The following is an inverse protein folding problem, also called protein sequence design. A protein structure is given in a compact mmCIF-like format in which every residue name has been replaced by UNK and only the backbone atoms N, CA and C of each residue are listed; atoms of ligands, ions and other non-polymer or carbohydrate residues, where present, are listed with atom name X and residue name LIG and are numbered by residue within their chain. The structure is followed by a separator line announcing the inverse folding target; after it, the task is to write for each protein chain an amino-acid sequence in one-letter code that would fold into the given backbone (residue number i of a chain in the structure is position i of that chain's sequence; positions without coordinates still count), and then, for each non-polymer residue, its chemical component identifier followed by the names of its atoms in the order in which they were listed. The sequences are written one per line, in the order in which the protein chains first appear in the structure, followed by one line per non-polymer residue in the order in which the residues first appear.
data_IF_083395638643
#
_entry.id   IF_083395638643
#
_cell.length_a   1.000
_cell.length_b   1.000
_cell.length_c   1.000
_cell.angle_alpha   90.00
_cell.angle_beta   90.00
_cell.angle_gamma   90.00
#
_symmetry.space_group_name_H-M   'P 1'
#
loop_
_entity.id
_entity.type
_entity.pdbx_description
1 polymer ?
#
# COMPACT_ATOMS: atom_id res chain seq x y z
N UNK A 1 5.94 -14.28 7.83
CA UNK A 1 6.17 -13.46 6.89
C UNK A 1 5.23 -13.01 5.65
N UNK A 2 5.20 -14.46 5.31
CA UNK A 2 4.29 -14.67 3.68
C UNK A 2 3.04 -13.71 4.07
N UNK A 3 2.03 -13.96 5.18
CA UNK A 3 0.55 -13.05 5.29
C UNK A 3 1.20 -11.87 4.61
N UNK A 4 2.21 -11.03 5.87
CA UNK A 4 1.93 -9.71 5.54
C UNK A 4 2.84 -9.00 4.33
N UNK A 5 3.61 -9.96 3.32
CA UNK A 5 3.96 -9.87 2.17
C UNK A 5 2.84 -9.85 1.44
N UNK A 6 1.97 -10.55 1.06
CA UNK A 6 0.64 -11.22 0.50
C UNK A 6 0.10 -9.93 0.33
N UNK A 7 -0.56 -9.51 2.06
CA UNK A 7 -1.38 -8.28 2.11
C UNK A 7 -0.55 -7.21 1.48
N UNK A 8 0.81 -7.02 1.86
CA UNK A 8 1.24 -5.70 0.51
C UNK A 8 1.28 -5.69 -0.42
N UNK A 9 1.35 -6.77 -0.96
CA UNK A 9 1.38 -6.90 -2.39
C UNK A 9 -0.16 -7.01 -2.91
N UNK A 10 -1.13 -7.36 -2.13
CA UNK A 10 -2.60 -6.98 -2.16
C UNK A 10 -2.68 -5.22 -2.44
N UNK A 11 -1.99 -4.47 -1.21
CA UNK A 11 -2.38 -3.29 -1.12
C UNK A 11 -1.73 -2.47 -2.25
N UNK A 12 -0.65 -3.05 -2.83
CA UNK A 12 -0.28 -2.20 -4.15
C UNK A 12 -1.10 -2.40 -4.79
N UNK A 13 -1.78 -3.79 -5.42
CA UNK A 13 -2.70 -3.82 -6.49
C UNK A 13 -3.85 -2.95 -6.62
N UNK A 14 -4.44 -2.91 -5.57
CA UNK A 14 -5.60 -1.70 -4.76
C UNK A 14 -5.20 -0.07 -5.10
N UNK A 15 -4.04 -0.29 -4.55
CA UNK A 15 -3.58 1.22 -5.12
C UNK A 15 -3.24 0.99 -6.54
N UNK A 16 -2.28 0.75 -7.00
CA UNK A 16 -2.52 0.88 -8.80
C UNK A 16 -3.66 1.32 -9.58
N UNK A 17 -4.95 -0.35 -9.43
CA UNK A 17 -6.48 0.03 -9.73
C UNK A 17 -6.88 1.90 -9.82
N UNK A 18 -7.16 1.95 -8.49
CA UNK A 18 -6.85 3.52 -8.32
C UNK A 18 -6.29 4.45 -8.90
N UNK A 19 -5.37 4.39 -8.96
CA UNK A 19 -4.49 5.21 -9.61
C UNK A 19 -4.42 5.00 -11.27
N UNK A 20 -5.07 4.17 -11.81
CA UNK A 20 -5.24 4.28 -13.36
C UNK A 20 -6.61 4.81 -13.53
N UNK A 21 -7.74 4.18 -12.14
CA UNK A 21 -8.85 4.95 -12.54
C UNK A 21 -9.28 6.35 -12.19
N UNK A 22 -8.36 6.69 -11.58
CA UNK A 22 -8.46 8.06 -11.14
C UNK A 22 -7.83 9.58 -11.78
N UNK A 23 -6.63 8.76 -12.64
CA UNK A 23 -5.37 9.49 -12.66
C UNK A 23 -6.09 9.16 -14.51
N UNK A 24 -5.85 8.09 -14.96
CA UNK A 24 -6.20 8.15 -16.54
C UNK A 24 -7.25 8.24 -16.67
N UNK A 25 -8.83 7.78 -16.01
CA UNK A 25 -10.43 7.76 -16.30
C UNK A 25 -10.51 9.28 -15.89
N UNK A 26 -10.80 9.40 -15.08
CA UNK A 26 -11.20 10.74 -14.51
C UNK A 26 -10.28 11.45 -13.58
N UNK A 27 -9.70 12.47 -14.29
CA UNK A 27 -8.88 13.52 -13.32
C UNK A 27 -9.11 14.80 -11.91
N UNK A 28 -10.85 13.85 -11.75
CA UNK A 28 -11.43 14.85 -10.76
C UNK A 28 -12.40 13.84 -10.22
N UNK A 29 -11.22 13.73 -8.82
CA UNK A 29 -12.60 12.54 -7.60
C UNK A 29 -13.64 13.80 -6.84
N UNK A 30 -12.86 14.66 -6.42
CA UNK A 30 -13.75 15.85 -6.18
C UNK A 30 -13.49 17.01 -7.00
N UNK A 31 -14.47 17.90 -6.54
CA UNK A 31 -14.23 19.34 -7.02
C UNK A 31 -13.12 20.30 -5.93
N UNK A 32 -12.90 19.96 -5.00
CA UNK A 32 -11.96 20.39 -4.25
C UNK A 32 -10.72 19.75 -4.05
N UNK A 33 -9.79 20.64 -5.36
CA UNK A 33 -8.56 20.59 -5.26
C UNK A 33 -7.85 19.98 -3.97
N UNK A 34 -7.61 20.53 -2.71
CA UNK A 34 -7.34 19.95 -1.98
C UNK A 34 -7.66 18.88 -1.53
N UNK A 35 -8.61 18.12 -1.53
CA UNK A 35 -8.74 16.77 -1.57
C UNK A 35 -7.99 15.55 -2.68
N UNK A 36 -8.48 16.54 -3.58
CA UNK A 36 -7.45 15.71 -4.84
C UNK A 36 -5.95 15.18 -4.25
N UNK A 37 -5.49 16.66 -3.90
CA UNK A 37 -3.86 16.42 -4.09
C UNK A 37 -3.97 15.25 -2.55
N UNK A 38 -4.72 15.58 -1.46
CA UNK A 38 -4.75 14.50 0.01
C UNK A 38 -4.63 13.14 -1.18
N UNK A 39 -5.53 12.22 -1.65
CA UNK A 39 -5.13 11.48 -2.48
C UNK A 39 -3.99 11.12 -2.72
N UNK A 40 -4.08 12.21 -3.73
CA UNK A 40 -2.38 11.31 -4.60
C UNK A 40 -1.12 11.59 -3.56
N UNK A 41 -1.55 12.09 -2.67
CA UNK A 41 -0.59 12.35 -1.28
C UNK A 41 -0.30 10.61 -1.28
N UNK A 42 -1.70 10.46 -0.49
CA UNK A 42 -1.68 8.92 0.09
C UNK A 42 -1.94 7.88 -0.63
N UNK A 43 -2.17 7.62 -2.21
CA UNK A 43 -1.76 7.25 -3.21
C UNK A 43 -0.04 6.92 -3.00
N UNK A 44 0.80 7.71 -3.38
CA UNK A 44 1.91 7.57 -3.17
C UNK A 44 2.54 7.09 -1.58
N UNK A 45 2.25 7.84 -1.08
CA UNK A 45 2.73 7.13 0.44
C UNK A 45 2.60 5.55 0.16
N UNK A 46 1.24 5.22 0.30
CA UNK A 46 0.56 3.41 0.11
C UNK A 46 1.49 2.80 -0.98
N UNK A 47 1.32 3.24 -2.60
CA UNK A 47 2.75 2.51 -3.20
C UNK A 47 3.95 2.80 -2.10
N UNK A 48 4.91 3.62 -2.28
CA UNK A 48 6.11 3.33 -1.69
C UNK A 48 6.27 2.38 -0.42
N UNK A 49 5.38 2.73 0.33
CA UNK A 49 5.68 1.77 1.69
C UNK A 49 5.15 0.39 1.57
N UNK A 50 4.15 0.23 0.70
CA UNK A 50 3.28 -1.50 0.58
C UNK A 50 4.50 -1.97 -0.75
N UNK A 51 5.42 -0.96 -1.66
CA UNK A 51 5.96 -1.72 -2.62
C UNK A 51 7.45 -2.17 -1.87
N UNK A 52 7.90 -1.38 -0.84
CA UNK A 52 8.86 -1.15 -0.29
C UNK A 52 9.09 -2.59 0.84
N UNK A 53 7.87 -2.65 1.73
CA UNK A 53 7.40 -3.63 2.42
C UNK A 53 7.58 -5.37 1.37
N UNK A 54 6.52 -4.75 0.51
CA UNK A 54 6.51 -6.61 -0.69
C UNK A 54 7.81 -6.63 -1.03
N UNK A 55 8.84 -5.97 -1.37
CA UNK A 55 10.08 -5.99 -2.18
C UNK A 55 10.87 -6.68 -0.67
N UNK A 56 11.61 -5.89 0.25
CA UNK A 56 12.38 -6.34 1.20
C UNK A 56 11.43 -7.55 2.04
N UNK A 57 10.22 -8.20 2.54
CA UNK A 57 9.64 -8.79 2.18
C UNK A 57 9.79 -10.52 1.40
N UNK A 58 9.81 -10.28 -0.02
CA UNK A 58 10.05 -11.36 -0.28
C UNK A 58 11.97 -11.47 -0.55
N UNK A 59 12.67 -10.64 -0.66
CA UNK A 59 14.51 -11.07 -0.44
C UNK A 59 14.12 -11.85 1.16
N UNK A 60 13.30 -11.14 2.28
CA UNK A 60 13.71 -11.84 3.51
C UNK A 60 12.85 -13.51 3.63
N UNK A 61 12.28 -13.68 2.65
CA UNK A 61 11.34 -15.26 2.77
C UNK A 61 12.77 -15.92 2.09
N UNK A 62 13.43 -15.38 0.50
CA UNK A 62 13.99 -16.33 0.34
C UNK A 62 15.57 -16.08 1.09
N UNK A 63 15.81 -15.18 1.68
CA UNK A 63 17.23 -16.13 2.71
C UNK A 63 16.49 -16.59 3.55
N UNK A 64 15.44 -16.75 4.24
CA UNK A 64 14.92 -17.72 4.81
C UNK A 64 14.89 -19.17 4.74
N UNK A 65 14.89 -19.35 3.38
CA UNK A 65 14.05 -20.83 2.47
C UNK A 65 15.82 -20.66 2.15
N UNK A 66 16.70 -19.89 1.80
CA UNK A 66 18.29 -20.26 1.71
C UNK A 66 18.98 -21.09 3.03
N UNK A 67 18.56 -20.58 4.12
CA UNK A 67 19.48 -20.89 5.17
C UNK A 67 18.62 -22.27 6.00
N UNK A 68 17.57 -22.27 5.55
CA UNK A 68 16.92 -23.52 5.95
C UNK A 68 17.70 -24.63 5.03
N UNK A 69 18.11 -24.64 3.83
CA UNK A 69 18.45 -25.74 3.06
C UNK A 69 19.79 -25.28 3.69
N UNK A 70 20.71 -24.17 4.23
CA UNK A 70 22.08 -24.39 4.50
C UNK A 70 21.96 -25.26 6.02
N UNK A 71 21.15 -24.97 6.82
CA UNK A 71 21.27 -25.71 7.68
C UNK A 71 20.77 -27.17 7.65
N UNK A 72 19.23 -27.76 6.54
CA UNK A 72 19.25 -28.91 6.50
C UNK A 72 20.38 -30.19 5.80
N UNK A 73 21.08 -29.47 5.01
CA UNK A 73 21.94 -29.92 3.86
C UNK A 73 23.52 -29.84 4.57
N UNK A 74 23.87 -30.31 6.11
CA UNK A 74 25.40 -30.21 6.25
C UNK A 74 26.18 -30.35 4.83
N UNK A 75 26.59 -28.60 4.96
CA UNK A 75 28.07 -29.08 4.30
C UNK A 75 28.26 -29.28 2.79
N UNK A 76 28.44 -27.92 2.38
CA UNK A 76 29.17 -27.65 1.01
C UNK A 76 29.81 -26.13 0.91
N UNK A 77 31.05 -25.98 1.12
CA UNK A 77 31.99 -25.37 0.95
C UNK A 77 31.73 -23.49 0.80
N UNK A 78 30.60 -23.22 1.60
CA UNK A 78 30.54 -21.76 1.68
C UNK A 78 31.24 -21.03 2.34
N UNK A 79 31.68 -20.47 2.59
CA UNK A 79 32.86 -19.05 3.21
C UNK A 79 31.95 -19.26 4.44
N UNK A 80 32.69 -18.83 5.95
CA UNK A 80 32.39 -18.92 7.29
C UNK A 80 31.34 -17.48 7.39
N UNK A 81 30.12 -18.17 6.54
CA UNK A 81 29.04 -16.97 6.72
C UNK A 81 28.74 -17.09 8.20
N UNK A 82 28.46 -15.97 8.72
CA UNK A 82 28.13 -15.78 10.41
C UNK A 82 26.81 -16.14 10.07
N UNK A 83 26.05 -17.15 10.57
CA UNK A 83 24.41 -17.19 10.81
C UNK A 83 23.70 -16.72 11.43
N UNK A 84 24.59 -15.92 12.64
CA UNK A 84 24.02 -15.54 13.34
C UNK A 84 23.98 -13.74 13.13
N UNK A 85 25.30 -13.12 12.58
CA UNK A 85 24.64 -12.26 11.68
C UNK A 85 23.56 -12.08 10.68
N UNK A 86 23.38 -12.60 9.81
CA UNK A 86 22.17 -13.11 8.82
C UNK A 86 20.86 -13.04 9.51
N UNK A 87 20.58 -14.21 10.34
CA UNK A 87 19.75 -13.82 11.42
C UNK A 87 18.73 -13.00 12.32
N UNK A 88 20.10 -12.05 12.37
CA UNK A 88 20.19 -10.83 12.84
C UNK A 88 19.31 -9.64 12.14
N UNK A 89 19.60 -10.02 10.94
CA UNK A 89 19.61 -8.97 9.65
C UNK A 89 18.32 -9.30 9.16
N UNK A 90 18.31 -10.51 9.12
CA UNK A 90 16.80 -11.15 8.19
C UNK A 90 15.72 -10.01 9.79
N UNK A 91 15.80 -10.61 11.25
CA UNK A 91 15.49 -10.13 12.30
C UNK A 91 14.80 -8.92 12.08
N UNK A 92 15.84 -8.27 12.11
CA UNK A 92 15.61 -6.63 11.71
C UNK A 92 15.02 -6.41 10.62
N UNK A 93 15.26 -7.05 9.11
CA UNK A 93 14.37 -6.27 8.19
C UNK A 93 12.91 -6.48 8.54
N UNK A 94 12.41 -8.23 9.03
CA UNK A 94 11.42 -8.30 9.11
C UNK A 94 10.65 -7.36 10.17
N UNK A 95 11.36 -6.67 11.43
CA UNK A 95 10.57 -5.35 12.04
C UNK A 95 10.47 -4.37 10.92
N UNK A 96 11.24 -4.13 9.73
CA UNK A 96 10.96 -3.22 8.88
C UNK A 96 9.51 -2.77 8.28
N UNK A 97 9.46 -4.72 7.32
CA UNK A 97 8.42 -5.00 6.87
C UNK A 97 7.22 -4.59 7.63
N UNK A 98 7.42 -5.35 9.11
CA UNK A 98 6.22 -4.34 9.78
C UNK A 98 5.82 -3.25 10.05
N UNK A 99 6.69 -2.45 9.71
CA UNK A 99 6.31 -0.79 10.37
C UNK A 99 5.99 -0.43 8.94
N UNK A 100 6.44 -0.94 7.97
CA UNK A 100 5.79 -0.56 6.08
C UNK A 100 4.33 -1.19 6.00
N UNK A 101 4.17 -2.43 6.63
CA UNK A 101 2.50 -2.54 6.61
C UNK A 101 1.79 -1.68 7.36
N UNK A 102 2.19 -1.32 8.75
CA UNK A 102 1.41 -0.57 9.62
C UNK A 102 1.43 1.02 9.19
N UNK A 103 2.36 1.63 8.19
CA UNK A 103 2.01 2.87 7.75
C UNK A 103 1.38 2.97 6.31
N UNK A 104 1.19 1.71 5.44
CA UNK A 104 0.94 1.53 4.09
C UNK A 104 -0.87 1.31 4.65
N UNK A 105 -1.53 0.20 5.33
CA UNK A 105 -2.44 0.02 5.99
C UNK A 105 -3.40 1.29 6.70
N UNK A 106 -2.35 1.96 7.83
CA UNK A 106 -3.31 3.67 8.18
C UNK A 106 -3.64 4.36 7.17
N UNK A 107 -2.48 4.76 6.12
CA UNK A 107 -2.82 5.50 4.85
C UNK A 107 -3.92 4.62 4.26
N UNK A 108 -3.99 3.60 3.93
CA UNK A 108 -5.41 3.00 3.29
C UNK A 108 -6.90 3.69 3.41
N UNK A 109 -6.71 3.28 5.55
CA UNK A 109 -7.86 3.31 6.51
C UNK A 109 -7.89 4.92 6.01
N UNK A 110 -7.54 5.86 6.07
CA UNK A 110 -7.26 7.52 5.29
C UNK A 110 -8.33 7.88 3.88
N UNK A 111 -6.84 6.93 3.06
CA UNK A 111 -7.94 6.82 1.79
C UNK A 111 -9.37 6.23 1.99
N UNK A 112 -9.36 5.37 2.03
CA UNK A 112 -10.83 5.03 2.40
C UNK A 112 -12.05 5.74 2.95
N UNK A 113 -11.55 6.62 4.14
CA UNK A 113 -12.36 7.06 4.82
C UNK A 113 -12.77 8.87 3.97
N UNK A 114 -11.58 9.38 3.40
CA UNK A 114 -11.67 10.55 2.24
C UNK A 114 -12.68 10.23 0.95
N UNK A 115 -12.26 9.07 0.66
CA UNK A 115 -13.02 8.37 -0.41
C UNK A 115 -14.65 8.30 -0.51
N UNK A 116 -14.61 7.83 0.60
CA UNK A 116 -16.01 7.60 1.46
C UNK A 116 -17.01 9.47 1.78
N UNK A 117 -15.85 9.96 2.12
CA UNK A 117 -16.73 11.83 2.29
C UNK A 117 -16.96 12.22 1.05
N UNK A 118 -16.00 11.95 -0.11
CA UNK A 118 -16.00 12.83 -1.24
C UNK A 118 -17.55 11.83 -1.92
N UNK A 119 -17.64 11.15 -2.06
CA UNK A 119 -18.87 10.44 -2.66
C UNK A 119 -19.38 10.34 -1.72
N UNK A 120 -20.01 11.22 -0.39
CA UNK A 120 -21.35 11.62 0.34
C UNK A 120 -21.20 12.68 -0.09
N UNK A 121 -20.95 13.44 -0.19
CA UNK A 121 -20.85 14.97 -0.63
C UNK A 121 -21.67 14.92 -2.07
N UNK A 122 -20.74 13.96 -2.93
CA UNK A 122 -21.46 13.90 -4.60
C UNK A 122 -22.83 13.45 -4.01
N UNK A 123 -23.57 12.68 -3.95
CA UNK A 123 -24.49 11.91 -3.79
C UNK A 123 -25.67 13.01 -3.07
N UNK A 124 -25.45 13.59 -1.67
CA UNK A 124 -25.88 15.07 -1.18
C UNK A 124 -25.89 16.02 -1.68
N UNK A 125 -24.90 16.30 -2.47
CA UNK A 125 -25.20 17.84 -3.52
C UNK A 125 -26.96 17.31 -4.34
N UNK A 126 -27.69 18.68 -4.01
CA UNK A 126 -28.69 19.32 -4.70
C UNK A 126 -28.20 19.13 -6.29
N UNK A 127 -28.97 18.32 -6.79
CA UNK A 127 -29.08 18.09 -8.24
C UNK A 127 -30.09 20.23 -8.64
N UNK A 128 -29.19 20.50 -8.79
CA UNK A 128 -29.55 21.79 -9.27
C UNK A 128 -29.50 21.68 -10.67
N UNK A 129 -29.95 20.61 -11.45
CA UNK A 129 -30.45 20.52 -12.31
C UNK A 129 -30.46 22.15 -13.12
N UNK A 130 -30.26 22.15 -14.46
CA UNK A 130 -30.67 23.81 -15.19
C UNK A 130 -31.69 23.68 -15.44
N UNK A 131 -33.36 23.09 -14.83
CA UNK A 131 -34.74 22.71 -14.83
C UNK A 131 -34.85 22.79 -13.70
N UNK A 132 -34.46 23.30 -12.79
CA UNK A 132 -34.93 23.52 -11.02
C UNK A 132 -35.97 24.78 -11.12
N UNK A 133 -37.10 24.43 -11.15
CA UNK A 133 -38.68 25.08 -11.51
C UNK A 133 -38.40 25.81 -10.23
N UNK A 134 -37.64 25.68 -9.14
CA UNK A 134 -38.47 26.49 -7.88
C UNK A 134 -37.52 27.78 -7.90
N UNK A 135 -36.41 27.81 -9.10
CA UNK A 135 -36.01 29.30 -9.55
C UNK A 135 -36.51 30.34 -10.10
N UNK A 136 -38.09 29.76 -10.91
CA UNK A 136 -38.86 30.36 -11.71
C UNK A 136 -39.79 30.98 -10.86
N UNK A 137 -39.98 31.42 -9.57
CA UNK A 137 -40.66 32.01 -8.55
C UNK A 137 -41.17 33.26 -8.38
#
# INVERSE_FOLDING_TARGET
MYIIVGLNMLLVFITVIYMVKNILINYRLSESRFKNGCIAILICIMVWFAGNGTFIGIKIIEAEDTLEYMVNNEKEEYEEIDINSVKLTIEGNKEYVKKYFLISGVSFIFFVLLTKNISKEIRERPTTSKWDLSKYK
#
